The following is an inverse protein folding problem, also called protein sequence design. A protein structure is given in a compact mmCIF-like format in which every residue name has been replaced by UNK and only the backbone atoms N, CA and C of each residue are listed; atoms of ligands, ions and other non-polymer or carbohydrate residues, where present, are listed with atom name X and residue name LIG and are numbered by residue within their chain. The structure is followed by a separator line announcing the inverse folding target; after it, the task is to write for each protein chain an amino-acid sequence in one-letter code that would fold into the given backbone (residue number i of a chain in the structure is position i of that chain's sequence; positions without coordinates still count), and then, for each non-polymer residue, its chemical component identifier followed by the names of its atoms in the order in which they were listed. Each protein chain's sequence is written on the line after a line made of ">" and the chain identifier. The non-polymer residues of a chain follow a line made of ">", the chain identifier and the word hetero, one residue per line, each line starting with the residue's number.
data_IF_233635578994
#
_entry.id   IF_233635578994
#
_cell.length_a   1.000
_cell.length_b   1.000
_cell.length_c   1.000
_cell.angle_alpha   90.00
_cell.angle_beta   90.00
_cell.angle_gamma   90.00
#
_symmetry.space_group_name_H-M   'P 1'
#
loop_
_entity.id
_entity.type
_entity.pdbx_description
1 polymer ?
#
# COMPACT_ATOMS: atom_id res chain seq x y z
N UNK A 1 9.93 18.37 -0.01
CA UNK A 1 8.80 19.14 -0.42
C UNK A 1 7.94 18.15 -0.22
N UNK A 2 6.41 18.55 -0.10
CA UNK A 2 5.22 17.69 0.77
C UNK A 2 4.96 17.02 -0.74
N UNK A 3 4.34 15.76 -0.62
CA UNK A 3 3.67 15.29 -1.61
C UNK A 3 2.05 15.38 -1.37
N UNK A 4 1.70 15.96 -2.89
CA UNK A 4 0.38 16.50 -2.58
C UNK A 4 -0.96 15.13 -2.42
N UNK A 5 -2.22 15.61 -1.57
CA UNK A 5 -2.79 14.21 -0.96
C UNK A 5 -3.01 13.20 -2.59
N UNK A 6 -3.38 14.37 -3.59
CA UNK A 6 -3.37 13.16 -4.97
C UNK A 6 -2.23 12.47 -5.20
N UNK A 7 -0.97 12.91 -4.61
CA UNK A 7 0.42 11.65 -4.53
C UNK A 7 0.22 10.32 -4.15
N UNK A 8 -0.17 10.79 -3.09
CA UNK A 8 -0.30 10.09 -1.64
C UNK A 8 -1.57 8.88 -2.20
N UNK A 9 -2.34 9.66 -2.64
CA UNK A 9 -3.71 8.35 -2.81
C UNK A 9 -3.33 7.60 -3.81
N UNK A 10 -2.64 8.22 -5.11
CA UNK A 10 -2.37 7.52 -6.45
C UNK A 10 -1.28 6.20 -5.57
N UNK A 11 -0.16 6.92 -4.73
CA UNK A 11 0.87 6.16 -4.06
C UNK A 11 0.38 4.89 -3.84
N UNK A 12 -0.66 5.04 -2.80
CA UNK A 12 -1.48 3.90 -1.98
C UNK A 12 -2.05 2.96 -2.69
N UNK A 13 -2.64 3.62 -3.58
CA UNK A 13 -3.49 2.60 -4.75
C UNK A 13 -2.32 1.91 -5.60
N UNK A 14 -1.54 2.51 -5.46
CA UNK A 14 -0.39 1.35 -6.50
C UNK A 14 -0.04 0.58 -5.52
N UNK A 15 0.44 0.03 -3.93
CA UNK A 15 0.79 -0.67 -3.18
C UNK A 15 -0.68 -1.25 -3.01
N UNK A 16 -1.57 -1.02 -2.96
CA UNK A 16 -2.87 -1.77 -2.93
C UNK A 16 -3.14 -2.64 -3.80
N UNK A 17 -2.95 -2.28 -5.33
CA UNK A 17 -2.75 -3.04 -6.38
C UNK A 17 -1.82 -3.75 -6.34
N UNK A 18 -0.70 -3.74 -6.10
CA UNK A 18 0.83 -4.61 -5.72
C UNK A 18 0.60 -5.68 -4.77
N UNK A 19 0.32 -5.39 -3.93
CA UNK A 19 -0.05 -6.61 -2.47
C UNK A 19 -1.31 -7.41 -3.12
N UNK A 20 -2.33 -6.64 -3.59
CA UNK A 20 -3.36 -7.87 -4.22
C UNK A 20 -3.34 -8.43 -5.68
N UNK A 21 -2.56 -8.30 -6.32
CA UNK A 21 -1.77 -9.00 -7.15
C UNK A 21 -0.98 -9.99 -6.96
N UNK A 22 -0.21 -9.50 -6.38
CA UNK A 22 0.91 -10.34 -5.53
C UNK A 22 0.17 -11.94 -5.03
N UNK A 23 -0.99 -11.65 -4.17
CA UNK A 23 -1.64 -12.24 -3.43
C UNK A 23 -2.58 -13.13 -4.66
N UNK A 24 -2.86 -12.68 -4.86
CA UNK A 24 -3.99 -13.12 -6.58
C UNK A 24 -3.15 -14.25 -7.39
N UNK A 25 -1.70 -13.72 -7.43
CA UNK A 25 -1.03 -14.49 -8.56
C UNK A 25 -1.06 -13.82 -9.96
N UNK A 26 -1.46 -12.89 -10.15
CA UNK A 26 -2.17 -11.69 -10.98
C UNK A 26 -0.61 -10.56 -11.29
N UNK A 27 0.10 -10.46 -10.50
CA UNK A 27 1.22 -9.80 -10.53
C UNK A 27 2.38 -10.13 -11.40
N UNK A 28 2.96 -9.41 -12.21
CA UNK A 28 4.23 -9.84 -12.98
C UNK A 28 5.32 -10.20 -11.59
N UNK A 29 6.14 -11.34 -11.25
CA UNK A 29 6.81 -11.57 -10.46
C UNK A 29 7.97 -12.53 -10.70
N UNK A 30 8.39 -12.93 -12.20
CA UNK A 30 8.74 -13.47 -13.48
C UNK A 30 10.49 -13.19 -12.54
N UNK A 31 11.04 -14.25 -12.27
CA UNK A 31 12.48 -13.93 -12.15
C UNK A 31 12.85 -13.50 -10.71
N UNK A 32 11.81 -13.53 -10.03
CA UNK A 32 12.34 -13.03 -8.43
C UNK A 32 12.14 -14.43 -7.67
N UNK A 33 12.75 -14.24 -6.44
CA UNK A 33 13.07 -15.20 -5.26
C UNK A 33 11.58 -14.78 -4.61
N UNK A 34 11.14 -16.17 -3.75
CA UNK A 34 10.02 -15.57 -2.85
C UNK A 34 10.53 -14.92 -1.24
N UNK A 35 11.74 -14.49 -1.70
CA UNK A 35 12.50 -13.65 -0.82
C UNK A 35 12.30 -12.35 -1.33
N UNK A 36 12.70 -12.05 -2.33
CA UNK A 36 12.08 -10.99 -3.25
C UNK A 36 10.97 -10.04 -2.75
N UNK A 37 10.08 -11.22 -3.13
CA UNK A 37 8.59 -11.06 -3.56
C UNK A 37 8.02 -10.29 -2.57
N UNK A 38 8.63 -11.11 -1.28
CA UNK A 38 8.23 -11.19 0.54
C UNK A 38 8.51 -9.59 0.96
N UNK A 39 9.95 -9.37 0.30
CA UNK A 39 10.39 -7.86 0.44
C UNK A 39 9.51 -7.03 -0.46
N UNK A 40 9.29 -6.80 -1.10
CA UNK A 40 8.51 -6.11 -2.27
C UNK A 40 7.28 -6.00 -1.61
N UNK A 41 6.28 -6.96 -0.99
CA UNK A 41 4.91 -6.99 -0.40
C UNK A 41 4.89 -5.91 1.06
N UNK A 42 5.80 -6.45 1.85
CA UNK A 42 6.26 -5.72 3.05
C UNK A 42 6.67 -4.60 3.14
N UNK A 43 7.38 -3.48 1.93
CA UNK A 43 7.87 -2.59 1.63
C UNK A 43 6.33 -2.05 1.26
N UNK A 44 5.80 -2.88 0.51
CA UNK A 44 4.22 -2.11 0.18
C UNK A 44 3.46 -1.79 1.19
N UNK A 45 3.17 -2.96 2.45
CA UNK A 45 2.51 -3.26 3.35
C UNK A 45 2.88 -2.40 4.88
N UNK A 46 4.38 -1.63 4.61
CA UNK A 46 4.66 -0.29 5.44
C UNK A 46 4.43 0.79 4.85
N UNK A 47 4.49 1.09 3.12
CA UNK A 47 3.82 2.11 3.01
C UNK A 47 2.72 2.64 2.94
N UNK A 48 1.54 2.15 3.25
CA UNK A 48 -0.05 1.52 3.71
C UNK A 48 -0.08 1.98 5.45
N UNK A 49 0.68 1.55 6.16
CA UNK A 49 0.85 1.39 7.26
C UNK A 49 1.27 3.07 7.88
N UNK A 50 2.13 3.71 6.88
CA UNK A 50 2.63 4.92 7.38
C UNK A 50 1.75 6.34 6.87
N UNK A 51 1.18 5.70 5.80
CA UNK A 51 0.22 6.56 5.12
C UNK A 51 -0.88 7.03 6.19
N UNK A 52 -1.67 5.65 6.46
CA UNK A 52 -2.44 5.22 8.14
C UNK A 52 -2.12 6.14 8.96
N UNK A 53 -0.95 6.35 9.51
CA UNK A 53 -0.43 6.49 10.92
C UNK A 53 -0.16 7.94 10.71
N UNK A 54 0.31 8.81 9.76
CA UNK A 54 1.22 9.88 9.66
C UNK A 54 0.04 10.70 8.93
N UNK A 55 -0.54 10.42 7.90
CA UNK A 55 -1.93 11.10 7.15
C UNK A 55 -0.70 12.38 6.55
N UNK A 56 -0.48 12.30 5.83
CA UNK A 56 0.63 14.00 5.68
C UNK A 56 -0.23 14.76 5.39
N UNK A 57 -0.50 15.93 5.88
CA UNK A 57 -0.99 17.20 5.31
C UNK A 57 -0.27 18.00 3.72
N UNK A 58 -1.02 18.06 3.10
CA UNK A 58 -0.82 18.68 1.85
C UNK A 58 -1.64 20.19 1.96
N UNK A 59 -0.60 21.47 1.76
CA UNK A 59 -1.52 22.61 2.09
C UNK A 59 -1.90 22.96 0.67
N UNK A 60 -1.58 22.47 -0.55
CA UNK A 60 -2.16 22.93 -1.55
C UNK A 60 -3.82 21.60 -1.83
N UNK A 61 -4.32 20.95 -0.79
CA UNK A 61 -5.19 20.34 -0.77
C UNK A 61 -6.12 20.53 0.09
N UNK A 62 -7.63 21.02 -0.28
CA UNK A 62 -8.53 21.22 1.00
C UNK A 62 -9.18 20.06 2.01
N UNK A 63 -8.97 18.65 1.45
CA UNK A 63 -9.25 17.62 1.51
C UNK A 63 -8.57 17.14 2.95
N UNK A 64 -9.25 17.44 4.11
CA UNK A 64 -9.25 16.93 5.74
C UNK A 64 -8.53 15.30 5.86
N UNK A 65 -8.37 14.52 5.29
CA UNK A 65 -8.40 13.39 5.00
C UNK A 65 -7.52 12.88 4.22
N UNK A 66 -5.96 13.00 4.27
CA UNK A 66 -5.04 12.69 3.31
C UNK A 66 -4.44 11.03 3.04
N UNK A 67 -5.49 10.31 3.64
CA UNK A 67 -5.33 8.71 3.99
C UNK A 67 -6.60 8.49 2.62
N UNK A 68 -7.57 9.50 2.33
CA UNK A 68 -8.72 9.32 1.48
C UNK A 68 -9.92 9.25 2.43
N UNK A 69 -10.82 8.50 1.58
CA UNK A 69 -12.33 8.31 1.49
C UNK A 69 -11.76 7.04 3.16
N UNK A 70 -12.82 7.14 3.70
CA UNK A 70 -13.51 6.28 4.77
C UNK A 70 -12.82 4.34 3.76
N UNK A 71 -13.66 4.73 2.75
CA UNK A 71 -13.49 3.19 2.13
C UNK A 71 -12.17 2.97 1.51
N UNK A 72 -10.92 4.33 1.51
CA UNK A 72 -10.17 3.91 0.93
C UNK A 72 -9.13 3.66 2.00
N UNK A 73 -9.17 4.05 3.50
CA UNK A 73 -8.52 3.66 4.61
C UNK A 73 -8.71 1.93 4.49
N UNK A 74 -10.11 1.25 4.58
CA UNK A 74 -10.78 0.38 4.44
C UNK A 74 -10.09 -0.68 3.39
N UNK A 75 -9.77 -0.33 1.88
CA UNK A 75 -9.01 -0.78 1.30
C UNK A 75 -7.47 -0.81 1.79
N UNK A 76 -6.86 -0.29 2.44
CA UNK A 76 -5.36 0.05 3.13
C UNK A 76 -5.27 -0.86 3.84
N UNK A 77 -6.10 -1.12 4.83
CA UNK A 77 -6.10 -1.75 6.07
C UNK A 77 -6.34 -3.32 5.70
N UNK A 78 -7.03 -3.76 4.80
CA UNK A 78 -7.55 -4.72 4.04
C UNK A 78 -5.96 -5.02 3.18
N UNK A 79 -5.53 -4.33 2.27
CA UNK A 79 -4.55 -4.79 1.50
C UNK A 79 -3.10 -4.70 2.59
N UNK A 80 -3.22 -4.66 3.46
CA UNK A 80 -2.35 -4.51 4.69
C UNK A 80 -2.24 -5.86 5.41
N UNK A 81 -3.31 -6.39 5.60
CA UNK A 81 -3.61 -7.55 6.47
C UNK A 81 -3.44 -8.56 5.22
N UNK A 82 -3.62 -8.47 4.13
CA UNK A 82 -3.73 -9.32 2.62
C UNK A 82 -1.80 -9.53 2.38
N UNK A 83 -0.98 -8.68 2.59
CA UNK A 83 0.23 -8.47 2.58
C UNK A 83 0.83 -9.36 4.18
N UNK A 84 0.50 -9.25 5.16
CA UNK A 84 1.18 -9.61 6.32
C UNK A 84 0.50 -10.93 6.20
N UNK A 85 -0.29 -11.57 5.62
CA UNK A 85 -1.06 -13.30 5.54
C UNK A 85 0.14 -13.67 4.53
N UNK A 86 -0.01 -13.05 3.31
CA UNK A 86 0.72 -13.34 2.13
C UNK A 86 2.29 -13.85 2.41
N UNK A 87 3.03 -12.97 3.35
CA UNK A 87 4.36 -13.35 3.64
C UNK A 87 4.56 -14.04 4.91
N UNK A 88 3.63 -14.33 5.66
CA UNK A 88 3.62 -15.84 6.55
C UNK A 88 3.33 -17.19 6.10
N UNK A 89 2.71 -16.83 4.89
CA UNK A 89 2.71 -18.12 4.16
C UNK A 89 3.18 -18.41 3.16
N UNK A 90 4.45 -17.81 3.47
CA UNK A 90 5.49 -17.57 2.05
C UNK A 90 6.95 -17.55 2.67
N UNK A 91 7.60 -17.34 3.49
CA UNK A 91 8.45 -17.09 4.46
C UNK A 91 9.08 -18.65 5.17
#
# INVERSE_FOLDING_TARGET
>A
MAQTVSEVLTAATDSVNLINGVNAGTWDVEGMEQSDINDMVQRNVDHLEIILAYAPVDSDDDTPDVAGSSDDKTSYTTAITTGKAYISSNS
#
